data_IF_752464937592
#
_entry.id   IF_752464937592
#
_cell.length_a   1.000
_cell.length_b   1.000
_cell.length_c   1.000
_cell.angle_alpha   90.00
_cell.angle_beta   90.00
_cell.angle_gamma   90.00
#
_symmetry.space_group_name_H-M   'P 1'
#
loop_
_entity.id
_entity.type
_entity.pdbx_description
1 polymer ?
#
# COMPACT_ATOMS: atom_id res chain seq x y z
N UNK A 1 -2.72 11.26 11.68
CA UNK A 1 -1.37 11.61 10.59
C UNK A 1 -1.05 9.87 10.57
N UNK A 2 -0.67 9.18 11.82
CA UNK A 2 -0.22 7.63 12.44
C UNK A 2 -1.42 6.93 12.44
N UNK A 3 -2.72 7.09 12.83
CA UNK A 3 -4.04 6.63 12.87
C UNK A 3 -4.37 5.93 11.81
N UNK A 4 -4.09 7.01 10.75
CA UNK A 4 -4.69 7.03 9.35
C UNK A 4 -4.25 6.03 8.73
N UNK A 5 -2.59 5.92 8.69
CA UNK A 5 -1.69 5.18 7.86
C UNK A 5 -1.84 3.64 8.18
N UNK A 6 -1.96 3.36 9.38
CA UNK A 6 -2.27 2.29 9.83
C UNK A 6 -3.57 1.49 9.64
N UNK A 7 -4.61 2.40 9.73
CA UNK A 7 -6.27 2.22 8.78
C UNK A 7 -5.79 1.75 7.52
N UNK A 8 -5.10 2.51 6.35
CA UNK A 8 -5.17 1.86 5.12
C UNK A 8 -4.29 1.31 5.12
N UNK A 9 -3.34 1.19 6.27
CA UNK A 9 -2.71 -0.49 5.59
C UNK A 9 -3.23 -1.45 6.26
N UNK A 10 -3.46 -1.67 6.77
CA UNK A 10 -5.31 -2.98 6.88
C UNK A 10 -6.05 -3.44 5.31
N UNK A 11 -5.85 -2.03 4.46
CA UNK A 11 -6.44 -2.61 3.55
C UNK A 11 -5.84 -2.74 1.63
N UNK A 12 -4.45 -3.19 2.57
CA UNK A 12 -3.35 -4.03 1.94
C UNK A 12 -3.28 -5.21 1.93
N UNK A 13 -4.27 -6.23 2.87
CA UNK A 13 -4.69 -7.42 3.12
C UNK A 13 -6.06 -7.73 2.45
N UNK A 14 -6.61 -6.78 2.36
CA UNK A 14 -7.96 -7.15 1.44
C UNK A 14 -7.94 -7.86 0.39
N UNK A 15 -9.13 -8.87 0.28
CA UNK A 15 -9.63 -9.74 -0.82
C UNK A 15 -9.86 -9.16 -2.54
N UNK A 16 -9.83 -8.31 -1.92
CA UNK A 16 -10.24 -7.62 -3.50
C UNK A 16 -8.87 -7.14 -3.63
N UNK A 17 -8.29 -7.28 -5.08
CA UNK A 17 -7.13 -6.76 -5.52
C UNK A 17 -6.82 -5.10 -5.80
N UNK A 18 -8.31 -4.29 -6.20
CA UNK A 18 -8.28 -3.18 -6.55
C UNK A 18 -8.63 -2.51 -5.25
N UNK A 19 -8.92 -2.88 -4.20
CA UNK A 19 -8.90 -2.36 -2.93
C UNK A 19 -7.64 -2.58 -2.29
N UNK A 20 -6.88 -2.96 -2.61
CA UNK A 20 -5.36 -3.37 -2.08
C UNK A 20 -4.48 -2.23 -2.66
N UNK A 21 -4.56 -2.21 -4.25
CA UNK A 21 -4.16 -1.23 -4.92
C UNK A 21 -4.02 0.06 -4.80
N UNK A 22 -5.41 0.69 -4.48
CA UNK A 22 -6.46 2.16 -3.88
C UNK A 22 -5.37 2.23 -2.42
N UNK A 23 -5.13 1.09 -1.74
CA UNK A 23 -4.44 1.19 -0.25
C UNK A 23 -3.24 1.86 -0.29
N UNK A 24 -2.09 1.19 -1.55
CA UNK A 24 -1.25 1.12 -1.77
C UNK A 24 -0.89 2.39 -2.06
N UNK A 25 -1.51 3.55 -3.44
CA UNK A 25 -1.34 4.41 -3.59
C UNK A 25 -1.52 5.81 -2.88
N UNK A 26 -2.83 5.06 -1.68
CA UNK A 26 -3.24 6.10 -0.79
C UNK A 26 -2.00 6.65 0.20
N UNK A 27 -1.37 5.33 -0.24
CA UNK A 27 -0.12 5.42 1.46
C UNK A 27 0.95 5.74 0.34
N UNK A 28 1.39 6.05 -0.62
CA UNK A 28 2.37 6.75 -1.58
C UNK A 28 2.39 8.08 -1.45
N UNK A 29 0.80 8.09 -2.49
CA UNK A 29 0.49 9.94 -2.09
C UNK A 29 0.65 10.61 -0.67
N UNK A 30 0.40 9.93 0.69
CA UNK A 30 0.44 10.16 1.82
C UNK A 30 2.05 10.72 2.00
N UNK A 31 2.79 9.64 1.32
CA UNK A 31 4.63 9.59 1.45
C UNK A 31 5.25 9.70 3.13
N UNK A 32 4.26 9.55 4.35
CA UNK A 32 4.86 9.34 5.52
C UNK A 32 5.87 7.55 5.83
N UNK A 33 6.66 8.34 5.73
CA UNK A 33 8.16 7.37 6.40
C UNK A 33 7.90 6.22 6.70
N UNK A 34 6.11 6.37 7.71
CA UNK A 34 6.20 5.05 8.70
C UNK A 34 5.06 3.98 7.41
N UNK A 35 4.78 4.36 6.47
CA UNK A 35 3.85 3.70 5.18
C UNK A 35 5.45 2.65 4.83
N UNK A 36 6.27 3.40 4.09
CA UNK A 36 7.23 2.88 3.51
C UNK A 36 7.69 1.39 4.14
N UNK A 37 7.83 0.93 5.24
CA UNK A 37 7.70 -0.77 5.97
C UNK A 37 6.71 -1.44 5.11
N UNK A 38 5.87 -0.96 5.42
CA UNK A 38 4.02 -1.51 5.26
C UNK A 38 3.97 -1.68 3.80
N UNK A 39 4.16 -0.79 2.68
CA UNK A 39 4.32 -0.69 1.26
C UNK A 39 5.39 -2.38 0.61
N UNK A 40 6.70 -2.11 1.83
CA UNK A 40 7.56 -3.34 1.14
C UNK A 40 7.54 -4.55 1.72
N UNK A 41 6.37 -4.67 2.66
CA UNK A 41 5.80 -5.70 3.04
C UNK A 41 4.73 -6.53 1.75
N UNK A 42 4.10 -5.27 0.97
CA UNK A 42 3.23 -5.82 0.41
C UNK A 42 3.93 -6.35 -1.52
N UNK A 43 4.96 -5.85 -1.74
CA UNK A 43 5.85 -6.18 -2.64
C UNK A 43 5.77 -7.67 -3.17
N UNK A 44 5.32 -8.46 -2.47
CA UNK A 44 4.85 -9.99 -2.74
C UNK A 44 3.71 -9.90 -3.05
N UNK A 45 2.52 -8.93 -3.39
CA UNK A 45 1.34 -9.15 -3.99
C UNK A 45 0.84 -10.53 -4.88
N UNK A 46 0.27 -11.03 -4.72
CA UNK A 46 -0.40 -12.00 -5.90
C UNK A 46 -0.34 -11.17 -7.39
N UNK A 47 -1.26 -10.08 -7.21
CA UNK A 47 -1.68 -9.40 -8.47
C UNK A 47 -0.61 -8.23 -9.28
N UNK A 48 -0.31 -8.53 -10.39
CA UNK A 48 1.01 -7.79 -11.14
C UNK A 48 0.67 -6.02 -11.13
N UNK A 49 -0.84 -6.39 -11.22
CA UNK A 49 -0.98 -4.77 -11.10
C UNK A 49 -0.61 -3.71 -9.56
N UNK A 50 -1.38 -4.62 -8.37
CA UNK A 50 -0.98 -4.05 -7.03
C UNK A 50 0.22 -3.92 -6.71
N UNK A 51 1.34 -4.89 -7.48
CA UNK A 51 2.84 -4.62 -7.38
C UNK A 51 3.40 -3.69 -7.89
N UNK A 52 3.06 -2.78 -9.29
CA UNK A 52 3.15 -2.03 -9.56
C UNK A 52 3.32 -1.06 -8.50
N UNK A 53 1.53 -0.77 -8.36
CA UNK A 53 1.07 0.30 -7.76
C UNK A 53 2.74 0.49 -6.41
N UNK A 54 1.85 -0.56 -6.22
CA UNK A 54 3.09 -0.48 -4.83
C UNK A 54 4.78 0.08 -5.06
N UNK A 55 5.04 -0.56 -6.19
CA UNK A 55 6.76 -0.13 -6.46
C UNK A 55 6.51 1.61 -6.95
N UNK A 56 5.50 1.96 -7.47
CA UNK A 56 5.53 3.35 -7.91
C UNK A 56 5.48 4.24 -6.59
N UNK A 57 4.38 3.48 -5.37
CA UNK A 57 4.45 4.16 -3.84
C UNK A 57 5.46 4.16 -3.07
N UNK A 58 7.09 2.93 -3.44
CA UNK A 58 7.60 3.27 -2.66
C UNK A 58 9.08 4.32 -3.33
N UNK A 59 8.73 4.92 -4.22
CA UNK A 59 9.74 5.58 -4.94
C UNK A 59 9.28 6.82 -4.31
#
# INVERSE_FOLDING_TARGET
ILCSITGIARLLKNENPTVRGDAAYLLGIIGHPHAVPLLKDALGDEHADVRNVIREAIE
#
